data_IF_627207284358
#
_entry.id   IF_627207284358
#
_cell.length_a   1.000
_cell.length_b   1.000
_cell.length_c   1.000
_cell.angle_alpha   90.00
_cell.angle_beta   90.00
_cell.angle_gamma   90.00
#
_symmetry.space_group_name_H-M   'P 1'
#
loop_
_entity.id
_entity.type
_entity.pdbx_description
1 polymer ?
#
# COMPACT_ATOMS: atom_id res chain seq x y z
N UNK A 1 -15.12 2.53 -9.77
CA UNK A 1 -14.47 1.14 -10.57
C UNK A 1 -14.26 -0.08 -9.57
N UNK A 2 -13.24 0.35 -8.77
CA UNK A 2 -11.96 -0.45 -7.46
C UNK A 2 -12.81 -1.56 -6.99
N UNK A 3 -14.36 -0.47 -5.65
CA UNK A 3 -14.96 -0.82 -5.34
C UNK A 3 -15.79 -2.48 -5.38
N UNK A 4 -16.54 -2.29 -6.92
CA UNK A 4 -17.22 -3.23 -7.53
C UNK A 4 -16.02 -4.23 -8.19
N UNK A 5 -15.16 -4.31 -8.15
CA UNK A 5 -14.45 -5.27 -8.69
C UNK A 5 -14.00 -6.29 -7.39
N UNK A 6 -13.85 -5.77 -6.31
CA UNK A 6 -13.68 -6.14 -5.14
C UNK A 6 -14.92 -6.63 -4.74
N UNK A 7 -15.97 -6.26 -4.65
CA UNK A 7 -17.18 -6.76 -4.03
C UNK A 7 -17.38 -8.00 -5.04
N UNK A 8 -17.56 -7.90 -6.39
CA UNK A 8 -17.57 -9.10 -7.64
C UNK A 8 -17.12 -10.36 -7.41
N UNK A 9 -15.59 -9.92 -6.70
CA UNK A 9 -14.78 -11.20 -6.25
C UNK A 9 -15.15 -11.68 -4.82
N UNK A 10 -15.55 -10.94 -3.76
CA UNK A 10 -16.48 -11.53 -2.72
C UNK A 10 -17.75 -12.76 -2.96
N UNK A 11 -18.54 -11.78 -3.92
CA UNK A 11 -19.45 -12.53 -4.12
C UNK A 11 -19.05 -14.10 -4.95
N UNK A 12 -18.26 -14.06 -5.94
CA UNK A 12 -17.53 -15.41 -5.99
C UNK A 12 -16.93 -16.18 -5.28
N UNK A 13 -16.60 -15.68 -4.58
CA UNK A 13 -16.28 -16.10 -3.52
C UNK A 13 -17.29 -16.60 -2.42
N UNK A 14 -18.74 -16.57 -2.44
CA UNK A 14 -19.46 -16.55 -1.83
C UNK A 14 -19.82 -15.99 0.22
N UNK A 15 -19.12 -14.62 -0.52
CA UNK A 15 -19.22 -13.53 0.61
C UNK A 15 -20.11 -12.36 0.40
N UNK A 16 -20.85 -12.22 1.11
CA UNK A 16 -22.11 -11.44 0.77
C UNK A 16 -21.53 -10.11 1.73
N UNK A 17 -22.02 -9.00 0.91
CA UNK A 17 -21.87 -7.35 1.52
C UNK A 17 -22.71 -6.71 2.08
N UNK A 18 -23.29 -6.74 3.43
CA UNK A 18 -24.25 -6.40 3.78
C UNK A 18 -24.26 -4.58 4.10
N UNK A 19 -25.38 -3.76 2.98
CA UNK A 19 -25.41 -2.62 3.31
C UNK A 19 -26.37 -2.53 3.78
N UNK A 20 -26.47 -0.87 4.40
CA UNK A 20 -27.41 -0.40 5.19
C UNK A 20 -27.29 -0.60 6.38
N UNK A 21 -25.89 -1.50 7.41
CA UNK A 21 -25.69 -1.96 8.35
C UNK A 21 -24.29 -1.25 9.03
N UNK A 22 -24.92 -0.72 10.00
CA UNK A 22 -23.97 0.21 10.88
C UNK A 22 -23.40 -0.34 11.74
N UNK A 23 -22.02 -0.02 11.88
CA UNK A 23 -21.58 -0.54 13.25
C UNK A 23 -21.97 0.56 14.76
N UNK A 24 -22.82 0.20 15.40
CA UNK A 24 -23.29 1.19 16.73
C UNK A 24 -22.15 1.10 17.40
N UNK A 25 -21.36 -0.27 17.99
CA UNK A 25 -20.77 -0.27 19.41
C UNK A 25 -20.22 -1.48 19.28
N UNK A 26 -18.94 -1.70 19.80
CA UNK A 26 -18.60 -3.51 20.22
C UNK A 26 -17.65 -2.88 21.50
N UNK A 27 -17.64 -4.35 21.88
CA UNK A 27 -16.81 -4.80 22.90
C UNK A 27 -15.46 -6.12 22.51
N UNK A 28 -14.81 -5.82 22.73
CA UNK A 28 -13.66 -6.98 23.06
C UNK A 28 -14.25 -8.02 24.33
N UNK A 29 -14.00 -9.38 24.43
CA UNK A 29 -14.18 -9.82 25.75
C UNK A 29 -12.83 -10.56 25.83
N UNK A 30 -11.71 -10.71 24.98
CA UNK A 30 -10.86 -11.38 24.99
C UNK A 30 -10.31 -12.68 24.25
N UNK A 31 -11.28 -13.26 24.62
CA UNK A 31 -11.63 -14.60 23.15
C UNK A 31 -12.57 -14.10 22.32
N UNK A 32 -13.63 -12.96 22.03
CA UNK A 32 -14.37 -12.98 20.88
C UNK A 32 -14.61 -11.31 21.31
N UNK A 33 -15.18 -10.45 20.10
CA UNK A 33 -15.74 -9.27 20.13
C UNK A 33 -17.60 -9.50 19.72
N UNK A 34 -17.63 -8.56 20.60
CA UNK A 34 -19.23 -8.54 20.87
C UNK A 34 -19.58 -7.65 19.38
N UNK A 35 -20.32 -6.97 18.48
CA UNK A 35 -20.30 -6.12 17.99
C UNK A 35 -21.95 -5.98 18.08
N UNK A 36 -22.41 -4.86 18.48
CA UNK A 36 -23.77 -3.89 18.16
C UNK A 36 -23.96 -3.56 16.59
N UNK A 37 -24.89 -3.91 15.49
CA UNK A 37 -25.16 -3.46 14.49
C UNK A 37 -26.42 -2.52 14.08
N UNK A 38 -26.87 -1.58 13.61
CA UNK A 38 -28.03 -1.31 13.30
C UNK A 38 -28.55 -1.22 11.90
N UNK A 39 -29.79 -1.93 11.36
CA UNK A 39 -29.89 -2.44 10.39
C UNK A 39 -31.56 -2.12 10.25
N UNK A 40 -31.63 -0.93 9.11
CA UNK A 40 -32.83 0.07 9.22
C UNK A 40 -33.82 0.30 10.29
N UNK A 41 -32.56 0.76 11.58
CA UNK A 41 -33.51 1.47 12.92
C UNK A 41 -33.57 0.09 13.81
N UNK A 42 -33.25 -0.86 13.22
CA UNK A 42 -33.25 -2.23 14.41
C UNK A 42 -31.48 -2.31 14.90
N UNK A 43 -31.57 -2.83 15.69
CA UNK A 43 -30.42 -2.89 16.51
C UNK A 43 -30.15 -5.04 16.41
N UNK A 44 -29.12 -5.35 16.22
CA UNK A 44 -28.40 -6.74 16.55
C UNK A 44 -27.39 -6.98 16.73
N UNK A 45 -27.04 -8.09 17.33
CA UNK A 45 -25.70 -8.55 17.60
C UNK A 45 -25.00 -9.21 17.10
N UNK A 46 -23.51 -9.37 16.92
CA UNK A 46 -23.02 -10.50 16.24
C UNK A 46 -21.57 -10.50 17.25
N UNK A 47 -21.38 -12.22 16.99
CA UNK A 47 -20.07 -12.44 18.24
C UNK A 47 -19.14 -13.02 17.00
N UNK A 48 -18.15 -12.33 16.59
CA UNK A 48 -17.21 -12.35 15.75
C UNK A 48 -15.84 -12.86 16.56
N UNK A 49 -14.64 -13.76 15.89
CA UNK A 49 -13.40 -13.56 16.64
C UNK A 49 -12.53 -12.28 16.82
N UNK A 50 -12.73 -11.72 15.45
CA UNK A 50 -11.70 -10.90 15.37
C UNK A 50 -12.75 -9.51 14.77
N UNK A 51 -12.33 -8.23 14.84
CA UNK A 51 -12.87 -6.70 14.32
C UNK A 51 -12.08 -5.85 13.51
N UNK A 52 -12.27 -6.19 12.27
CA UNK A 52 -11.34 -4.91 11.57
C UNK A 52 -12.03 -3.48 11.49
N UNK A 53 -11.49 -2.28 11.83
CA UNK A 53 -12.47 -1.38 11.13
C UNK A 53 -11.64 -0.43 9.64
N UNK A 54 -12.37 -1.14 8.53
CA UNK A 54 -12.54 -0.46 7.81
C UNK A 54 -13.08 1.01 7.27
N UNK A 55 -13.34 1.26 7.95
CA UNK A 55 -14.77 2.58 8.42
C UNK A 55 -14.06 3.68 7.83
N UNK A 56 -13.41 4.08 7.41
CA UNK A 56 -12.82 5.68 6.99
C UNK A 56 -12.17 6.42 7.77
N UNK A 57 -12.22 7.38 7.59
CA UNK A 57 -11.44 8.87 8.41
C UNK A 57 -12.43 8.65 9.29
N UNK A 58 -13.28 9.13 9.67
CA UNK A 58 -14.55 8.88 10.66
C UNK A 58 -14.62 7.88 12.06
N UNK A 59 -13.62 6.77 11.50
CA UNK A 59 -14.09 5.09 12.03
C UNK A 59 -14.92 5.03 13.97
N UNK A 60 -15.80 4.60 13.23
CA UNK A 60 -16.73 3.95 14.38
C UNK A 60 -15.27 3.27 15.55
N UNK A 61 -14.67 2.46 14.91
CA UNK A 61 -13.74 1.79 15.20
C UNK A 61 -12.85 2.22 16.37
N UNK A 62 -12.30 3.13 15.49
CA UNK A 62 -11.51 3.52 16.45
C UNK A 62 -11.83 4.55 16.99
N UNK A 63 -12.72 5.24 17.55
CA UNK A 63 -13.26 6.09 18.17
C UNK A 63 -13.77 5.07 19.34
N UNK A 64 -14.58 4.08 18.85
CA UNK A 64 -14.70 2.96 20.09
C UNK A 64 -13.33 2.23 21.00
N UNK A 65 -12.44 2.28 20.80
CA UNK A 65 -11.25 2.16 20.93
C UNK A 65 -10.46 3.27 21.79
N UNK A 66 -11.16 4.28 22.18
CA UNK A 66 -10.35 5.46 22.26
C UNK A 66 -9.41 5.46 21.86
N UNK A 67 -8.91 5.17 20.40
CA UNK A 67 -7.89 5.44 20.09
C UNK A 67 -7.34 6.82 19.63
N UNK A 68 -6.40 7.68 19.97
CA UNK A 68 -6.07 9.02 19.59
C UNK A 68 -5.40 9.02 17.77
N UNK A 69 -6.00 10.10 17.32
CA UNK A 69 -5.76 10.05 16.00
C UNK A 69 -4.67 11.35 15.50
N UNK A 70 -3.56 11.21 16.34
CA UNK A 70 -2.82 12.68 16.45
C UNK A 70 -2.25 12.98 14.42
N UNK A 71 -2.31 14.25 14.68
CA UNK A 71 -1.55 14.82 12.86
C UNK A 71 -2.51 16.19 12.94
N UNK A 72 -1.81 17.16 11.74
CA UNK A 72 -2.69 17.92 11.76
C UNK A 72 -3.27 18.40 10.07
N UNK A 73 -3.89 19.43 9.98
CA UNK A 73 -4.40 19.74 8.30
C UNK A 73 -3.49 20.40 7.84
N UNK A 74 -3.14 20.46 6.49
CA UNK A 74 -1.80 21.39 6.04
C UNK A 74 -2.61 22.26 6.11
N UNK A 75 -2.16 23.73 5.98
CA UNK A 75 -2.48 25.19 6.01
C UNK A 75 -3.03 25.67 4.83
N UNK A 76 -2.61 24.84 3.55
CA UNK A 76 -3.27 25.03 2.21
C UNK A 76 -4.13 24.44 2.08
N UNK A 77 -5.02 24.94 1.24
CA UNK A 77 -6.27 24.12 0.64
C UNK A 77 -5.87 23.62 -0.82
N UNK A 78 -6.15 22.57 -1.06
CA UNK A 78 -5.74 22.28 -2.55
C UNK A 78 -7.43 22.73 -3.25
N UNK A 79 -7.47 22.18 -4.73
CA UNK A 79 -8.56 22.60 -5.74
C UNK A 79 -8.00 21.03 -7.02
N UNK A 80 -9.10 20.57 -7.18
CA UNK A 80 -9.52 19.35 -8.06
C UNK A 80 -10.49 20.10 -9.39
N UNK A 81 -10.02 20.07 -10.70
CA UNK A 81 -10.94 20.05 -11.23
C UNK A 81 -11.06 19.51 -12.52
N UNK A 82 -12.08 18.90 -12.95
CA UNK A 82 -12.20 18.11 -14.20
C UNK A 82 -12.82 19.52 -15.21
N UNK A 83 -12.01 19.02 -16.61
CA UNK A 83 -12.17 20.45 -17.43
C UNK A 83 -11.99 20.14 -18.59
N UNK A 84 -12.46 20.27 -20.06
CA UNK A 84 -12.28 20.23 -21.02
C UNK A 84 -11.04 21.30 -21.63
N UNK A 85 -10.38 21.44 -22.50
CA UNK A 85 -9.17 22.04 -22.36
C UNK A 85 -8.39 21.49 -23.65
N UNK A 86 -7.41 22.96 -23.75
CA UNK A 86 -6.65 22.56 -25.04
C UNK A 86 -5.26 23.01 -23.99
N UNK A 87 -3.74 22.33 -24.69
CA UNK A 87 -2.40 22.50 -24.20
C UNK A 87 -1.67 21.27 -24.73
N UNK A 88 -0.66 21.77 -24.53
CA UNK A 88 0.84 20.43 -24.42
C UNK A 88 0.55 19.59 -23.39
N UNK A 89 -0.19 18.39 -23.40
CA UNK A 89 -0.06 17.90 -22.23
C UNK A 89 0.19 16.38 -22.69
N UNK A 90 0.42 15.62 -21.73
CA UNK A 90 0.81 14.23 -21.68
C UNK A 90 0.05 13.13 -21.62
N UNK A 91 -0.71 12.87 -22.92
CA UNK A 91 -1.98 11.96 -22.99
C UNK A 91 -1.57 10.64 -22.57
N UNK A 92 -0.76 10.00 -22.33
CA UNK A 92 -0.83 8.92 -21.41
C UNK A 92 0.49 9.04 -20.21
N UNK A 93 0.22 10.00 -19.61
CA UNK A 93 1.11 10.11 -18.30
C UNK A 93 0.27 11.67 -17.48
N UNK A 94 0.96 11.82 -16.52
CA UNK A 94 1.18 13.01 -15.72
C UNK A 94 2.00 14.28 -15.37
N UNK A 95 1.53 15.48 -16.06
CA UNK A 95 2.42 16.23 -16.17
C UNK A 95 2.71 17.28 -14.83
N UNK A 96 3.62 17.49 -14.28
CA UNK A 96 3.96 18.01 -12.41
C UNK A 96 4.59 19.22 -13.37
N UNK A 97 3.35 20.54 -12.66
CA UNK A 97 4.41 21.79 -12.75
C UNK A 97 4.91 22.32 -11.08
N UNK A 98 5.88 22.54 -10.73
CA UNK A 98 6.70 22.92 -9.58
C UNK A 98 7.10 24.50 -9.99
N UNK A 99 6.03 25.53 -9.90
CA UNK A 99 6.88 27.19 -9.68
C UNK A 99 6.41 27.65 -8.07
N UNK A 100 7.73 28.90 -8.60
CA UNK A 100 7.04 30.16 -7.47
C UNK A 100 5.76 30.44 -6.86
N UNK A 101 4.86 29.66 -7.01
CA UNK A 101 3.60 29.84 -7.09
C UNK A 101 2.58 28.31 -6.68
N UNK A 102 2.73 27.55 -6.82
CA UNK A 102 2.65 26.56 -6.31
C UNK A 102 3.23 24.74 -7.09
N UNK A 103 2.46 24.17 -6.64
CA UNK A 103 2.10 22.56 -7.36
C UNK A 103 0.74 23.04 -8.07
N UNK A 104 1.21 22.01 -9.31
CA UNK A 104 -0.01 21.51 -10.19
C UNK A 104 0.43 20.46 -10.64
N UNK A 105 -1.06 19.68 -11.02
CA UNK A 105 -0.66 18.23 -11.63
C UNK A 105 -1.78 17.99 -12.34
N UNK A 106 -1.51 17.83 -14.27
CA UNK A 106 -2.29 17.38 -15.24
C UNK A 106 -2.43 16.10 -15.48
N UNK A 107 -3.57 15.56 -15.72
CA UNK A 107 -3.96 14.23 -16.18
C UNK A 107 -4.93 13.72 -16.61
N UNK A 108 -4.55 13.47 -18.09
CA UNK A 108 -5.99 13.11 -19.07
C UNK A 108 -6.82 12.16 -18.28
N UNK A 109 -8.18 12.45 -18.44
CA UNK A 109 -9.09 11.28 -17.80
C UNK A 109 -9.26 10.51 -18.81
N UNK A 110 -9.08 9.48 -19.36
CA UNK A 110 -8.74 8.80 -20.28
C UNK A 110 -10.44 8.12 -21.02
N UNK A 111 -11.17 7.92 -20.36
CA UNK A 111 -12.58 7.54 -20.09
C UNK A 111 -14.04 8.35 -20.73
N UNK A 112 -13.59 10.05 -20.44
CA UNK A 112 -14.62 11.36 -20.48
C UNK A 112 -13.68 11.89 -21.16
N UNK A 113 -12.57 12.21 -22.09
CA UNK A 113 -12.17 12.88 -22.78
C UNK A 113 -11.38 14.50 -22.20
N UNK A 114 -11.73 14.29 -20.44
CA UNK A 114 -11.49 15.55 -19.80
C UNK A 114 -10.06 15.51 -19.33
N UNK A 115 -9.24 16.79 -18.63
CA UNK A 115 -9.07 17.02 -18.18
C UNK A 115 -8.82 17.31 -16.98
N UNK A 116 -8.03 16.55 -16.28
CA UNK A 116 -7.82 16.80 -14.43
C UNK A 116 -7.05 17.00 -13.54
N UNK A 117 -7.15 18.33 -13.33
CA UNK A 117 -6.09 19.92 -12.82
C UNK A 117 -6.10 19.71 -10.95
N UNK A 118 -5.26 19.42 -10.58
CA UNK A 118 -4.90 19.63 -9.08
C UNK A 118 -3.80 20.30 -8.81
N UNK A 119 -4.04 21.06 -7.74
CA UNK A 119 -3.10 22.08 -7.25
C UNK A 119 -3.44 22.71 -6.18
N UNK A 120 -2.74 23.62 -5.98
CA UNK A 120 -2.90 24.26 -4.92
C UNK A 120 -3.60 25.49 -4.83
N UNK A 121 -4.73 25.66 -3.93
CA UNK A 121 -5.49 27.08 -4.14
C UNK A 121 -4.51 28.15 -3.93
N UNK A 122 -4.62 29.34 -4.64
CA UNK A 122 -3.49 30.50 -4.73
C UNK A 122 -3.66 31.13 -3.45
N UNK A 123 -3.20 31.63 -2.70
CA UNK A 123 -2.80 32.37 -0.93
C UNK A 123 -3.75 33.53 -1.03
N UNK A 124 -4.06 34.12 -2.41
CA UNK A 124 -5.06 35.66 -2.38
C UNK A 124 -6.23 34.64 -1.97
N UNK A 125 -7.07 33.65 -2.09
CA UNK A 125 -8.04 32.90 -1.99
C UNK A 125 -7.88 31.95 -0.72
N UNK A 126 -7.07 31.74 0.13
CA UNK A 126 -6.86 30.92 1.33
C UNK A 126 -7.41 31.22 2.16
N UNK A 127 -8.11 32.30 2.50
CA UNK A 127 -9.27 32.72 3.52
C UNK A 127 -10.77 32.92 2.59
N UNK A 128 -11.10 32.29 1.76
CA UNK A 128 -12.23 32.75 1.10
C UNK A 128 -13.21 31.04 1.41
N UNK A 129 -14.27 31.09 1.79
CA UNK A 129 -15.24 29.69 2.56
C UNK A 129 -15.25 28.94 1.00
N UNK A 130 -15.96 30.00 0.55
CA UNK A 130 -15.96 28.97 -1.05
C UNK A 130 -15.66 29.94 -2.29
N UNK A 131 -14.71 29.14 -2.84
CA UNK A 131 -13.81 29.51 -3.88
C UNK A 131 -14.61 29.00 -4.97
N UNK A 132 -15.02 29.38 -6.09
CA UNK A 132 -15.50 29.41 -7.81
C UNK A 132 -13.68 28.91 -8.68
N UNK A 133 -13.93 28.05 -9.37
CA UNK A 133 -13.01 27.81 -10.43
C UNK A 133 -12.41 29.21 -11.20
N UNK A 134 -13.36 30.33 -11.69
CA UNK A 134 -13.52 31.49 -12.36
C UNK A 134 -12.44 32.31 -11.42
N UNK A 135 -12.40 32.19 -9.91
CA UNK A 135 -12.24 33.08 -9.33
C UNK A 135 -10.03 32.79 -9.39
N UNK A 136 -10.01 31.43 -9.80
CA UNK A 136 -8.47 31.29 -9.46
C UNK A 136 -8.29 30.37 -11.27
N UNK A 137 -9.23 30.77 -12.42
CA UNK A 137 -8.54 30.00 -13.44
C UNK A 137 -7.61 30.81 -13.90
N UNK A 138 -7.18 32.52 -13.99
CA UNK A 138 -5.88 32.46 -14.54
C UNK A 138 -4.17 31.83 -13.93
N UNK A 139 -4.65 31.59 -12.94
CA UNK A 139 -3.88 30.91 -11.94
C UNK A 139 -3.15 29.42 -12.15
N UNK A 140 -4.51 28.52 -12.33
CA UNK A 140 -4.67 27.56 -13.10
C UNK A 140 -3.89 27.13 -14.32
N UNK A 141 -4.33 28.00 -15.21
CA UNK A 141 -4.17 27.86 -16.65
C UNK A 141 -2.67 28.23 -16.45
N UNK A 142 -2.29 29.13 -16.34
CA UNK A 142 -0.79 29.43 -15.67
C UNK A 142 0.31 28.71 -15.29
N UNK A 143 -0.10 27.81 -14.58
CA UNK A 143 0.57 27.05 -13.66
C UNK A 143 0.62 25.84 -14.31
N UNK A 144 -0.60 25.61 -15.08
CA UNK A 144 -0.73 24.11 -15.88
C UNK A 144 -0.53 23.93 -17.28
N UNK A 145 -0.58 25.07 -17.70
CA UNK A 145 -0.15 25.24 -19.29
C UNK A 145 -1.65 24.94 -19.76
N UNK A 146 -2.72 24.89 -19.34
CA UNK A 146 -3.86 24.48 -19.73
C UNK A 146 -4.72 25.52 -20.08
N UNK A 147 -5.28 25.68 -21.49
CA UNK A 147 -6.52 26.66 -21.18
C UNK A 147 -7.72 25.62 -21.57
N UNK A 148 -9.07 26.47 -20.73
CA UNK A 148 -9.94 25.88 -20.05
C UNK A 148 -11.00 26.21 -21.03
N UNK A 149 -11.50 25.35 -21.46
CA UNK A 149 -12.82 25.86 -22.52
C UNK A 149 -14.07 25.42 -21.66
N UNK A 150 -14.50 24.85 -21.13
CA UNK A 150 -15.74 24.25 -20.44
C UNK A 150 -14.89 23.62 -19.06
N UNK A 151 -15.32 24.15 -17.58
CA UNK A 151 -15.55 23.15 -16.26
C UNK A 151 -17.13 22.19 -15.92
N UNK A 152 -15.98 20.87 -15.82
CA UNK A 152 -17.39 20.05 -16.02
C UNK A 152 -17.60 19.83 -14.34
N UNK A 153 -16.56 19.58 -13.35
CA UNK A 153 -16.56 19.92 -11.87
C UNK A 153 -15.45 20.66 -11.67
N UNK A 154 -15.73 20.90 -10.27
CA UNK A 154 -14.50 22.02 -9.23
C UNK A 154 -14.67 21.55 -7.83
N UNK A 155 -13.95 21.31 -6.90
CA UNK A 155 -13.80 21.05 -5.75
C UNK A 155 -12.90 22.07 -5.34
N UNK A 156 -12.93 22.43 -3.90
CA UNK A 156 -11.59 22.77 -3.06
C UNK A 156 -11.88 21.51 -1.73
N UNK A 157 -10.25 21.00 -1.16
CA UNK A 157 -10.80 20.33 0.13
C UNK A 157 -9.30 20.46 0.81
N UNK A 158 -9.43 21.03 2.24
CA UNK A 158 -8.21 20.60 3.11
C UNK A 158 -7.39 19.01 3.10
N UNK A 159 -6.38 18.77 3.15
CA UNK A 159 -5.63 17.54 3.00
C UNK A 159 -5.16 17.94 4.33
N UNK A 160 -5.32 16.07 5.18
CA UNK A 160 -5.88 16.11 6.64
C UNK A 160 -4.04 15.29 6.56
N UNK A 161 -3.25 14.90 7.74
CA UNK A 161 -2.58 14.13 7.48
C UNK A 161 -2.77 13.49 9.20
N UNK A 162 -3.10 12.15 9.27
CA UNK A 162 -3.20 11.81 10.81
C UNK A 162 -2.87 10.04 10.47
N UNK A 163 -1.97 10.00 11.95
CA UNK A 163 -1.97 8.05 12.07
C UNK A 163 -2.51 7.75 13.30
N UNK A 164 -3.30 6.21 13.46
CA UNK A 164 -3.68 6.23 14.76
C UNK A 164 -2.73 5.81 15.49
N UNK A 165 -2.34 5.96 17.06
CA UNK A 165 -1.71 5.64 17.32
C UNK A 165 -1.51 4.58 17.75
N UNK A 166 -2.07 3.15 17.63
CA UNK A 166 -2.18 1.85 17.54
C UNK A 166 -3.26 1.04 16.09
N UNK A 167 -2.57 0.11 15.27
CA UNK A 167 -3.34 -0.25 14.68
C UNK A 167 -4.16 -1.27 14.98
N UNK A 168 -3.77 -1.95 16.51
CA UNK A 168 -4.70 -2.73 17.01
C UNK A 168 -4.20 -2.89 18.53
N UNK A 169 -5.72 -3.46 19.19
CA UNK A 169 -5.80 -3.60 20.46
C UNK A 169 -6.97 -4.69 20.67
N UNK A 170 -5.72 -5.81 20.92
CA UNK A 170 -6.71 -6.81 21.55
C UNK A 170 -6.89 -7.72 20.19
N UNK A 171 -8.72 -7.99 20.13
CA UNK A 171 -8.91 -8.65 18.51
C UNK A 171 -9.45 -7.60 17.69
N UNK A 172 -9.16 -6.36 18.11
CA UNK A 172 -9.68 -5.26 17.17
C UNK A 172 -8.45 -4.34 16.40
N UNK A 173 -8.47 -4.48 14.82
CA UNK A 173 -7.60 -3.64 13.69
C UNK A 173 -8.76 -2.26 13.62
N UNK A 174 -7.41 -1.61 13.24
CA UNK A 174 -7.39 -0.68 11.74
C UNK A 174 -6.82 -0.44 11.01
N UNK A 175 -7.15 -0.72 9.69
CA UNK A 175 -6.60 -0.65 8.13
C UNK A 175 -6.99 0.72 7.32
N UNK A 176 -6.64 1.12 6.29
CA UNK A 176 -7.18 1.99 5.63
C UNK A 176 -7.15 3.32 6.42
N UNK A 177 -8.33 4.32 5.86
CA UNK A 177 -8.08 5.60 6.34
C UNK A 177 -8.77 5.92 7.73
N UNK A 178 -9.29 4.44 8.69
CA UNK A 178 -9.72 4.02 9.55
C UNK A 178 -8.65 4.24 10.56
N UNK A 179 -6.91 4.03 9.81
CA UNK A 179 -5.47 4.01 11.04
C UNK A 179 -5.18 4.74 10.49
N UNK A 180 -4.82 5.53 8.90
CA UNK A 180 -4.09 6.90 8.57
C UNK A 180 -5.16 7.38 7.59
N UNK A 181 -4.85 8.29 7.61
CA UNK A 181 -4.98 9.63 6.34
C UNK A 181 -3.41 10.55 5.97
N UNK A 182 -3.81 10.46 4.87
CA UNK A 182 -2.22 11.34 3.98
C UNK A 182 -2.62 12.20 2.62
N UNK A 183 -2.16 12.83 2.12
CA UNK A 183 -1.87 13.82 1.68
C UNK A 183 -2.69 13.09 -0.09
N UNK A 184 -3.53 13.60 -0.89
CA UNK A 184 -3.56 12.41 -2.01
C UNK A 184 -2.56 12.73 -3.40
N UNK A 185 -2.18 13.96 -2.78
CA UNK A 185 -0.52 14.52 -4.04
C UNK A 185 0.19 13.42 -4.44
N UNK A 186 0.32 12.09 -3.54
CA UNK A 186 0.95 10.78 -4.20
C UNK A 186 -0.36 10.19 -5.30
N UNK A 187 -1.38 10.02 -4.89
CA UNK A 187 -2.79 9.22 -5.45
C UNK A 187 -2.63 7.85 -4.28
N UNK A 188 -1.84 8.21 -3.20
CA UNK A 188 -1.09 6.57 -2.64
C UNK A 188 -2.59 5.94 -1.36
N UNK A 189 -3.49 6.84 -1.08
CA UNK A 189 -4.11 6.21 0.09
C UNK A 189 -4.80 5.10 0.10
N UNK A 190 -5.84 4.93 -0.99
CA UNK A 190 -6.27 3.59 -1.85
C UNK A 190 -5.02 2.11 -1.25
N UNK A 191 -3.82 2.79 -2.10
CA UNK A 191 -2.62 1.98 -2.47
C UNK A 191 -2.38 1.31 -1.33
N UNK A 192 -1.96 2.43 -0.08
CA UNK A 192 -1.97 2.13 1.47
C UNK A 192 -2.67 1.05 1.95
N UNK A 193 -4.02 1.49 1.74
CA UNK A 193 -5.31 0.62 2.51
C UNK A 193 -5.02 -0.96 2.32
N UNK A 194 -5.20 -0.65 0.35
CA UNK A 194 -4.94 -2.26 0.31
C UNK A 194 -3.88 -3.01 0.45
N UNK A 195 -2.65 -2.38 0.77
CA UNK A 195 -1.60 -3.26 1.65
C UNK A 195 -2.02 -3.62 3.09
N UNK A 196 -2.48 -2.65 3.72
CA UNK A 196 -2.57 -2.70 5.58
C UNK A 196 -3.89 -3.90 5.15
N UNK A 197 -5.01 -4.01 3.91
CA UNK A 197 -5.60 -5.66 4.05
C UNK A 197 -5.31 -6.93 3.67
N UNK A 198 -4.04 -6.42 2.46
CA UNK A 198 -3.32 -7.65 2.27
C UNK A 198 -2.61 -8.38 3.41
N UNK A 199 -1.80 -7.26 3.97
CA UNK A 199 -0.69 -7.71 5.68
C UNK A 199 -1.71 -8.30 6.27
N UNK A 200 -3.24 -7.82 7.00
CA UNK A 200 -3.31 -8.05 7.73
C UNK A 200 -4.68 -9.59 7.25
N UNK A 201 -4.56 -9.83 6.19
CA UNK A 201 -5.96 -10.46 5.59
C UNK A 201 -5.14 -12.52 6.02
N UNK A 202 -3.93 -12.51 5.61
CA UNK A 202 -3.57 -13.80 5.43
C UNK A 202 -3.03 -13.71 6.72
N UNK A 203 -2.52 -12.94 7.61
CA UNK A 203 -2.36 -13.04 9.53
C UNK A 203 -3.24 -13.64 9.69
N UNK A 204 -4.59 -13.50 10.23
CA UNK A 204 -5.71 -13.34 10.14
C UNK A 204 -6.28 -14.95 10.18
N UNK A 205 -6.36 -15.55 8.68
CA UNK A 205 -6.71 -16.43 7.69
C UNK A 205 -5.70 -17.33 8.54
N UNK A 206 -4.38 -17.10 8.65
CA UNK A 206 -3.31 -18.50 9.48
C UNK A 206 -4.13 -18.44 11.10
N UNK A 207 -4.69 -17.09 11.53
CA UNK A 207 -4.42 -17.77 13.25
C UNK A 207 -5.91 -18.33 13.19
N UNK A 208 -6.69 -17.56 12.58
CA UNK A 208 -8.32 -17.95 12.69
C UNK A 208 -8.43 -19.30 12.35
N UNK A 209 -8.00 -20.04 11.06
CA UNK A 209 -7.59 -21.49 10.65
C UNK A 209 -6.25 -22.76 11.73
N UNK A 210 -6.18 -21.80 12.69
CA UNK A 210 -5.46 -22.60 13.61
C UNK A 210 -3.91 -23.21 12.92
N UNK A 211 -3.37 -22.21 12.07
CA UNK A 211 -2.38 -22.40 11.31
C UNK A 211 -1.22 -21.52 11.91
N UNK A 212 -1.31 -21.03 12.67
CA UNK A 212 -0.26 -20.20 13.31
C UNK A 212 -0.78 -19.18 14.43
N UNK A 213 0.36 -19.21 15.23
CA UNK A 213 0.26 -18.87 16.44
C UNK A 213 -0.52 -17.01 16.70
N UNK A 214 -1.36 -17.04 17.58
CA UNK A 214 -1.99 -15.25 17.73
C UNK A 214 -0.51 -14.63 17.27
N UNK A 215 0.58 -14.73 18.15
CA UNK A 215 1.17 -13.29 17.93
C UNK A 215 1.74 -13.17 16.64
N UNK A 216 1.42 -13.62 15.46
CA UNK A 216 1.79 -13.60 14.36
C UNK A 216 1.05 -12.13 14.05
N UNK A 217 0.03 -11.73 14.77
CA UNK A 217 -0.94 -10.67 14.48
C UNK A 217 -0.37 -9.96 15.39
N UNK A 218 0.75 -9.80 15.81
CA UNK A 218 1.74 -8.86 16.61
C UNK A 218 2.20 -7.94 15.54
N UNK A 219 2.79 -8.50 14.20
CA UNK A 219 3.95 -8.26 13.68
C UNK A 219 2.70 -7.18 12.62
N UNK A 220 1.41 -7.13 13.01
CA UNK A 220 0.87 -6.28 11.75
C UNK A 220 1.09 -4.87 11.90
N UNK A 221 0.81 -4.55 13.04
CA UNK A 221 1.11 -3.06 13.49
C UNK A 221 2.63 -2.44 13.69
N UNK A 222 3.59 -3.18 13.87
CA UNK A 222 5.02 -2.58 13.78
C UNK A 222 5.26 -2.69 12.36
N UNK A 223 4.71 -3.43 11.57
CA UNK A 223 5.03 -3.76 9.90
C UNK A 223 4.32 -2.05 8.75
N UNK A 224 2.86 -1.90 9.42
CA UNK A 224 2.24 -1.07 9.03
C UNK A 224 1.89 0.12 9.48
N UNK A 225 1.84 0.54 10.44
CA UNK A 225 2.63 2.09 11.59
C UNK A 225 3.69 2.92 10.95
N UNK A 226 4.42 1.79 11.42
CA UNK A 226 6.45 2.55 10.62
C UNK A 226 6.56 2.63 9.01
N UNK A 227 5.20 2.43 8.48
CA UNK A 227 5.16 3.16 6.89
C UNK A 227 4.39 4.39 7.44
N UNK A 228 2.89 4.15 7.81
CA UNK A 228 2.93 5.64 8.22
C UNK A 228 3.09 6.38 8.66
N UNK A 229 4.45 6.84 9.58
CA UNK A 229 4.67 7.31 9.95
C UNK A 229 5.76 7.94 9.31
N UNK A 230 6.86 7.12 8.56
CA UNK A 230 7.75 7.69 7.56
C UNK A 230 7.34 8.30 6.59
N UNK A 231 5.86 7.95 5.91
CA UNK A 231 5.25 8.97 5.06
C UNK A 231 5.10 10.44 5.57
N UNK A 232 4.11 10.54 7.29
CA UNK A 232 4.35 11.87 7.81
C UNK A 232 5.83 12.37 7.68
N UNK A 233 6.90 11.93 8.30
CA UNK A 233 7.76 12.38 8.33
C UNK A 233 8.46 13.37 6.89
N UNK A 234 8.93 12.10 6.20
CA UNK A 234 9.07 12.71 4.80
C UNK A 234 8.07 13.92 4.18
N UNK A 235 6.55 13.65 4.38
CA UNK A 235 5.96 14.53 4.03
C UNK A 235 5.73 16.14 4.59
N UNK A 236 6.23 15.73 5.66
CA UNK A 236 6.59 16.68 6.36
C UNK A 236 7.53 17.74 6.20
N UNK A 237 8.48 17.15 5.79
CA UNK A 237 10.42 17.82 5.32
C UNK A 237 10.11 18.18 3.73
N UNK A 238 8.97 17.55 2.69
CA UNK A 238 8.87 17.82 1.41
C UNK A 238 7.82 19.50 1.92
N UNK A 239 7.30 19.68 2.67
CA UNK A 239 6.09 20.29 3.11
C UNK A 239 7.38 21.37 2.97
N UNK A 240 7.79 21.61 4.54
CA UNK A 240 9.10 22.53 4.93
C UNK A 240 9.30 22.72 3.86
N UNK A 241 10.01 22.25 2.67
CA UNK A 241 10.94 22.72 1.94
C UNK A 241 9.91 23.13 0.92
N UNK A 242 8.36 23.13 0.16
CA UNK A 242 8.03 23.76 -0.16
C UNK A 242 7.06 25.34 0.42
N UNK A 243 6.99 24.89 1.08
CA UNK A 243 6.53 26.30 2.02
C UNK A 243 7.60 27.31 2.67
N UNK A 244 8.85 26.83 2.84
CA UNK A 244 9.52 27.68 3.70
C UNK A 244 10.10 28.96 2.71
N UNK A 245 9.11 30.38 3.48
CA UNK A 245 9.97 31.57 3.24
C UNK A 245 11.63 32.06 3.39
N UNK A 246 12.40 31.47 3.73
CA UNK A 246 13.63 31.96 3.27
C UNK A 246 14.06 32.30 1.93
N UNK A 247 14.63 32.98 1.69
CA UNK A 247 14.92 33.39 0.47
C UNK A 247 16.35 32.32 -0.02
N UNK A 248 17.10 31.71 0.54
CA UNK A 248 17.84 30.73 0.32
C UNK A 248 17.04 29.65 -0.37
N UNK A 249 15.92 28.55 0.40
CA UNK A 249 15.24 27.42 0.09
C UNK A 249 14.18 27.92 -1.43
N UNK A 250 13.77 29.55 -1.50
CA UNK A 250 13.18 29.98 -2.76
C UNK A 250 14.18 29.90 -3.27
N UNK A 251 15.61 30.21 -3.79
CA UNK A 251 16.50 29.97 -4.86
C UNK A 251 16.77 28.63 -5.09
N UNK A 252 16.78 27.82 -3.96
CA UNK A 252 16.94 26.27 -4.18
C UNK A 252 15.74 25.66 -5.18
N UNK A 253 14.75 25.74 -4.80
CA UNK A 253 13.62 25.61 -5.31
C UNK A 253 13.01 26.33 -6.82
N UNK A 254 13.47 27.44 -7.03
CA UNK A 254 13.88 28.15 -8.45
C UNK A 254 14.54 27.30 -9.16
N UNK A 255 15.96 27.40 -9.03
CA UNK A 255 16.71 27.08 -9.82
C UNK A 255 17.50 25.70 -9.52
N UNK A 256 18.04 24.66 -8.12
CA UNK A 256 18.37 24.00 -8.03
C UNK A 256 17.28 22.50 -8.30
N UNK A 257 16.49 22.65 -7.62
CA UNK A 257 15.20 21.49 -7.49
C UNK A 257 15.20 20.81 -8.75
N UNK A 258 14.98 21.87 -10.05
CA UNK A 258 14.17 21.36 -11.29
C UNK A 258 15.54 20.50 -11.53
N UNK A 259 16.42 20.74 -11.70
CA UNK A 259 17.85 20.29 -12.11
C UNK A 259 18.19 18.89 -12.10
N UNK A 260 18.07 19.07 -10.23
CA UNK A 260 17.56 17.49 -9.17
C UNK A 260 17.22 16.57 -9.63
N UNK A 261 15.79 17.22 -10.10
CA UNK A 261 14.61 15.96 -10.08
C UNK A 261 14.74 15.75 -11.83
N UNK A 262 15.76 16.11 -12.84
CA UNK A 262 15.90 15.80 -13.87
C UNK A 262 16.80 15.19 -14.02
N UNK A 263 17.85 15.50 -13.06
CA UNK A 263 18.89 14.72 -13.66
C UNK A 263 18.45 12.77 -12.29
N UNK A 264 17.52 13.36 -11.47
CA UNK A 264 17.63 12.16 -10.67
C UNK A 264 16.83 11.27 -11.43
N UNK A 265 15.34 11.50 -12.24
CA UNK A 265 14.50 11.02 -12.90
C UNK A 265 14.99 10.56 -14.28
N UNK A 266 16.02 11.39 -15.05
CA UNK A 266 16.71 10.58 -16.43
C UNK A 266 17.95 9.66 -16.24
N UNK A 267 18.06 9.37 -14.78
CA UNK A 267 19.10 8.20 -14.55
C UNK A 267 18.08 7.02 -14.56
N UNK A 268 18.66 6.14 -14.72
CA UNK A 268 18.27 4.78 -14.00
C UNK A 268 17.73 4.42 -13.13
N UNK A 269 18.96 4.65 -11.75
CA UNK A 269 18.53 4.54 -11.03
C UNK A 269 17.68 5.19 -9.98
N UNK A 270 18.02 6.97 -10.14
CA UNK A 270 17.20 7.69 -9.31
C UNK A 270 15.80 7.36 -10.29
N UNK A 271 15.32 7.27 -11.63
CA UNK A 271 14.14 6.63 -11.82
C UNK A 271 13.33 5.31 -11.32
N UNK A 272 14.21 4.01 -10.71
CA UNK A 272 13.76 3.12 -10.22
C UNK A 272 13.77 3.69 -8.91
N UNK A 273 14.34 4.46 -8.17
CA UNK A 273 14.53 4.85 -7.13
C UNK A 273 13.20 5.77 -6.66
N UNK A 274 12.67 6.24 -7.49
CA UNK A 274 11.49 7.17 -7.41
C UNK A 274 10.26 6.45 -7.73
N UNK A 275 10.39 5.74 -8.38
CA UNK A 275 9.13 4.71 -8.93
C UNK A 275 8.95 3.63 -7.58
N UNK A 276 10.08 3.42 -6.91
CA UNK A 276 9.73 2.38 -5.93
C UNK A 276 9.00 3.00 -4.93
N UNK A 277 9.32 4.84 -4.46
CA UNK A 277 8.38 5.67 -3.44
C UNK A 277 7.08 5.36 -3.79
N UNK A 278 6.66 5.98 -5.19
CA UNK A 278 5.40 6.61 -5.56
C UNK A 278 4.39 5.04 -5.72
N UNK A 279 5.19 4.18 -6.26
CA UNK A 279 4.04 2.59 -6.69
C UNK A 279 4.68 1.72 -5.08
N UNK A 280 5.15 2.34 -4.41
CA UNK A 280 5.43 1.62 -2.82
C UNK A 280 5.95 0.39 -2.69
N UNK A 281 6.28 0.16 -3.99
CA UNK A 281 6.93 -1.29 -4.42
C UNK A 281 8.01 -1.45 -3.34
N UNK A 282 8.81 -0.32 -2.79
CA UNK A 282 10.12 -0.29 -1.84
C UNK A 282 9.22 -0.30 -0.31
N UNK A 283 8.28 -0.46 0.07
CA UNK A 283 7.89 -0.59 1.13
C UNK A 283 8.90 -2.03 1.71
N UNK A 284 9.36 -1.90 2.73
CA UNK A 284 10.17 -3.46 3.11
C UNK A 284 9.88 -3.57 5.14
N UNK A 285 9.63 -4.61 5.54
CA UNK A 285 9.86 -4.32 6.81
C UNK A 285 10.83 -5.24 7.98
N UNK A 286 12.30 -4.82 7.50
CA UNK A 286 13.70 -5.45 8.05
C UNK A 286 13.23 -5.56 9.16
N UNK A 287 12.77 -4.58 9.96
CA UNK A 287 13.17 -4.73 11.74
C UNK A 287 11.60 -5.42 11.93
N UNK A 288 10.71 -5.71 11.59
CA UNK A 288 9.73 -6.27 11.87
C UNK A 288 9.76 -7.63 12.45
N UNK A 289 9.01 -7.83 13.31
CA UNK A 289 9.49 -9.16 14.41
C UNK A 289 9.32 -10.55 14.24
N UNK A 290 8.65 -10.40 12.46
CA UNK A 290 8.68 -11.58 11.81
C UNK A 290 10.01 -11.64 10.62
N UNK A 291 10.60 -11.04 10.86
CA UNK A 291 11.81 -10.87 9.64
C UNK A 291 13.47 -11.18 10.14
N UNK A 292 14.00 -12.08 9.12
CA UNK A 292 15.15 -12.72 9.87
C UNK A 292 16.20 -12.80 8.52
N UNK A 293 17.42 -12.61 8.93
CA UNK A 293 18.94 -13.21 8.06
C UNK A 293 18.90 -12.57 6.77
N UNK A 294 19.72 -12.76 6.01
CA UNK A 294 19.67 -11.83 4.91
C UNK A 294 20.90 -12.47 3.92
N UNK A 295 21.09 -12.53 2.44
CA UNK A 295 21.68 -13.52 1.63
C UNK A 295 21.78 -12.69 0.38
N UNK A 296 22.52 -12.95 -0.27
CA UNK A 296 22.56 -11.33 -1.06
C UNK A 296 23.06 -9.88 -0.82
N UNK A 297 21.90 -9.06 -1.64
CA UNK A 297 21.27 -7.99 -0.98
C UNK A 297 19.75 -7.75 -0.53
N UNK A 298 18.98 -9.35 -0.09
CA UNK A 298 18.16 -9.34 -0.06
C UNK A 298 18.30 -10.13 1.68
N UNK A 299 17.41 -9.12 2.79
CA UNK A 299 17.08 -9.22 3.84
C UNK A 299 15.34 -9.71 4.21
N UNK A 300 15.26 -10.95 5.45
CA UNK A 300 13.87 -10.84 5.75
C UNK A 300 13.42 -9.51 6.09
N UNK A 301 11.79 -8.98 5.95
CA UNK A 301 11.20 -8.13 5.63
C UNK A 301 11.48 -7.67 4.17
N UNK A 302 12.48 -7.89 2.87
CA UNK A 302 12.16 -7.25 1.72
C UNK A 302 11.15 -7.82 0.67
N UNK A 303 10.61 -7.19 -0.06
CA UNK A 303 9.51 -7.80 -0.77
C UNK A 303 10.46 -8.73 -1.94
N UNK A 304 10.17 -9.90 -1.83
CA UNK A 304 10.51 -10.76 -3.16
C UNK A 304 10.70 -9.70 -4.60
N UNK A 305 12.30 -10.12 -4.93
CA UNK A 305 12.04 -9.25 -6.16
C UNK A 305 11.44 -10.01 -7.52
N UNK A 306 11.54 -9.51 -8.42
CA UNK A 306 10.52 -10.46 -9.60
C UNK A 306 12.25 -10.57 -10.78
N UNK A 307 11.86 -12.00 -10.98
CA UNK A 307 12.94 -12.60 -11.89
C UNK A 307 12.02 -12.93 -13.18
N UNK A 308 12.10 -12.55 -14.64
CA UNK A 308 11.49 -13.82 -15.48
C UNK A 308 12.02 -14.53 -16.44
N UNK A 309 11.43 -15.85 -16.37
CA UNK A 309 12.43 -17.08 -16.82
C UNK A 309 11.38 -17.43 -18.02
N UNK A 310 12.19 -18.26 -18.76
CA UNK A 310 11.36 -19.03 -20.03
C UNK A 310 9.89 -19.26 -19.74
N UNK A 311 9.16 -18.74 -20.50
CA UNK A 311 7.65 -19.02 -20.33
C UNK A 311 6.90 -18.83 -18.83
N UNK A 312 8.09 -18.06 -17.91
CA UNK A 312 6.90 -18.32 -16.45
C UNK A 312 7.89 -16.96 -15.90
N UNK A 313 7.38 -16.89 -14.65
CA UNK A 313 8.29 -16.02 -13.86
C UNK A 313 8.58 -16.80 -12.34
N UNK A 314 9.26 -15.96 -11.24
CA UNK A 314 9.05 -16.74 -9.84
C UNK A 314 8.15 -16.69 -9.06
N UNK A 315 7.06 -15.25 -9.50
CA UNK A 315 5.87 -14.76 -8.88
C UNK A 315 4.62 -16.05 -9.25
N UNK A 316 4.51 -16.98 -10.28
CA UNK A 316 3.87 -17.48 -10.52
C UNK A 316 3.45 -18.65 -9.54
N UNK A 317 4.36 -19.24 -8.68
CA UNK A 317 4.17 -20.01 -7.34
C UNK A 317 3.12 -19.31 -6.13
N UNK A 318 3.82 -18.24 -6.29
CA UNK A 318 2.99 -17.01 -5.55
C UNK A 318 1.32 -17.26 -5.57
N UNK A 319 1.02 -17.34 -6.64
CA UNK A 319 -0.55 -17.58 -6.56
C UNK A 319 -1.45 -18.26 -5.29
N UNK A 320 -0.37 -19.38 -5.26
CA UNK A 320 -1.16 -19.99 -3.73
C UNK A 320 -1.78 -19.35 -2.51
N UNK A 321 -1.04 -18.05 -2.25
CA UNK A 321 -1.11 -17.12 -1.01
C UNK A 321 -1.16 -18.04 -0.05
N UNK A 322 0.15 -18.30 -0.15
CA UNK A 322 0.55 -19.25 1.14
C UNK A 322 2.63 -19.06 1.08
N UNK A 323 2.36 -19.58 2.41
CA UNK A 323 4.10 -20.07 2.42
C UNK A 323 5.13 -20.97 1.90
N UNK A 324 6.35 -20.51 1.14
CA UNK A 324 6.85 -21.11 0.72
C UNK A 324 8.12 -20.96 0.30
N UNK A 325 9.03 -21.89 -0.10
CA UNK A 325 10.77 -21.46 -0.14
C UNK A 325 10.96 -21.46 -1.37
N UNK A 326 12.08 -20.38 -1.80
CA UNK A 326 12.20 -20.08 -2.98
C UNK A 326 14.07 -20.54 -3.12
N UNK A 327 14.53 -21.35 -3.85
CA UNK A 327 15.77 -21.70 -4.05
C UNK A 327 16.10 -20.79 -5.57
N UNK A 328 17.21 -20.38 -5.76
CA UNK A 328 17.89 -19.55 -7.24
C UNK A 328 19.02 -20.42 -7.55
N UNK A 329 19.14 -21.31 -8.26
CA UNK A 329 20.09 -22.31 -8.50
C UNK A 329 19.37 -23.67 -8.37
N UNK A 330 20.34 -24.66 -7.71
CA UNK A 330 20.20 -25.89 -7.17
C UNK A 330 19.81 -25.92 -5.50
N UNK A 331 18.35 -26.41 -5.75
CA UNK A 331 17.76 -27.15 -4.21
C UNK A 331 18.41 -28.23 -4.09
N UNK A 332 19.02 -28.41 -2.78
CA UNK A 332 19.84 -29.44 -2.49
C UNK A 332 18.94 -30.65 -1.67
N UNK A 333 19.26 -32.11 -2.32
CA UNK A 333 17.81 -32.93 -1.70
C UNK A 333 18.04 -33.09 -0.66
N UNK A 334 18.87 -33.13 0.37
CA UNK A 334 18.39 -33.29 2.04
C UNK A 334 17.78 -32.29 2.53
N UNK A 335 18.23 -30.76 1.97
CA UNK A 335 17.02 -29.80 2.12
C UNK A 335 15.75 -29.87 1.82
N UNK A 336 15.29 -30.30 0.63
CA UNK A 336 14.14 -30.59 0.15
C UNK A 336 13.55 -31.70 1.49
N UNK A 337 14.26 -32.91 1.72
CA UNK A 337 13.69 -34.12 1.90
C UNK A 337 13.08 -33.54 3.56
N UNK A 338 13.99 -32.87 3.92
CA UNK A 338 13.72 -32.52 5.42
C UNK A 338 12.71 -31.43 5.73
N UNK A 339 12.38 -30.68 4.46
CA UNK A 339 11.46 -29.57 4.66
C UNK A 339 10.32 -30.06 4.31
N UNK A 340 10.51 -31.18 3.65
CA UNK A 340 9.19 -31.74 3.15
C UNK A 340 7.54 -32.03 4.52
N UNK A 341 8.66 -32.92 5.63
CA UNK A 341 7.93 -32.85 6.58
C UNK A 341 7.27 -31.41 7.16
N UNK A 342 7.10 -30.45 6.94
CA UNK A 342 6.82 -28.98 7.38
C UNK A 342 5.40 -28.95 6.43
N UNK A 343 5.54 -29.72 4.88
CA UNK A 343 4.07 -29.31 4.13
C UNK A 343 4.91 -28.12 3.61
N UNK A 344 5.83 -26.97 3.84
CA UNK A 344 6.10 -25.90 3.18
C UNK A 344 6.46 -26.17 1.32
N UNK A 345 6.29 -26.04 0.39
CA UNK A 345 6.39 -26.51 -1.12
C UNK A 345 8.01 -25.49 -0.48
N UNK A 346 9.07 -25.91 -1.76
CA UNK A 346 10.32 -25.70 -1.80
C UNK A 346 10.15 -25.56 -3.53
N UNK A 347 10.12 -24.06 -4.30
CA UNK A 347 10.55 -24.12 -5.29
C UNK A 347 12.20 -24.37 -5.56
N UNK A 348 12.47 -24.36 -6.43
CA UNK A 348 14.16 -24.29 -7.59
C UNK A 348 13.85 -23.39 -8.70
N UNK A 349 14.58 -22.21 -8.79
CA UNK A 349 14.25 -21.44 -9.94
C UNK A 349 16.51 -22.12 -10.90
N UNK A 350 16.43 -22.20 -12.12
CA UNK A 350 17.20 -22.17 -12.71
C UNK A 350 18.20 -20.76 -12.21
N UNK A 351 19.42 -20.46 -11.80
CA UNK A 351 20.49 -19.19 -11.62
C UNK A 351 20.43 -18.33 -13.11
N UNK A 352 20.29 -17.11 -12.71
CA UNK A 352 19.62 -16.13 -14.13
C UNK A 352 20.78 -15.15 -13.92
N UNK A 353 21.47 -14.00 -14.81
CA UNK A 353 21.87 -12.49 -14.25
C UNK A 353 20.52 -12.22 -14.05
N UNK A 354 19.17 -12.33 -14.21
CA UNK A 354 18.75 -11.49 -13.93
C UNK A 354 18.34 -12.10 -12.33
N UNK A 355 18.46 -13.14 -11.70
CA UNK A 355 18.19 -13.09 -10.11
C UNK A 355 19.81 -12.29 -9.56
N UNK A 356 20.58 -12.32 -10.22
CA UNK A 356 21.87 -11.57 -9.49
C UNK A 356 21.30 -10.12 -9.65
N UNK A 357 21.10 -9.59 -10.87
CA UNK A 357 20.59 -8.06 -11.05
C UNK A 357 19.90 -7.98 -9.66
N UNK A 358 18.87 -8.55 -9.47
CA UNK A 358 17.55 -8.52 -8.66
C UNK A 358 18.84 -8.41 -7.60
N UNK A 359 19.39 -8.81 -7.21
CA UNK A 359 20.39 -8.88 -5.73
C UNK A 359 20.09 -10.32 -4.92
N UNK A 360 19.30 -11.55 -5.67
CA UNK A 360 19.64 -12.54 -4.98
C UNK A 360 20.82 -13.06 -4.90
N UNK A 361 20.84 -14.42 -4.39
CA UNK A 361 22.67 -15.00 -3.94
C UNK A 361 22.40 -16.41 -5.11
N UNK A 362 22.92 -17.05 -5.39
CA UNK A 362 23.00 -18.56 -6.58
C UNK A 362 22.88 -19.17 -4.57
N UNK A 363 22.21 -20.26 -4.86
CA UNK A 363 21.98 -21.45 -3.98
C UNK A 363 21.24 -21.23 -2.52
N UNK A 364 21.38 -20.13 -2.25
CA UNK A 364 20.67 -19.49 -1.24
C UNK A 364 18.94 -20.07 -1.11
N UNK A 365 18.49 -19.59 0.19
CA UNK A 365 16.91 -20.04 0.33
C UNK A 365 16.04 -19.16 1.09
N UNK A 366 14.95 -18.58 0.61
CA UNK A 366 14.19 -17.33 0.96
C UNK A 366 13.01 -17.82 1.21
N UNK A 367 12.52 -18.21 2.85
CA UNK A 367 11.23 -18.41 2.85
C UNK A 367 10.21 -17.14 2.60
N UNK A 368 9.29 -17.14 2.05
CA UNK A 368 8.17 -16.31 1.63
C UNK A 368 7.05 -16.09 2.15
N UNK A 369 6.46 -15.07 2.52
CA UNK A 369 5.16 -14.71 3.03
C UNK A 369 4.43 -14.90 2.16
N UNK A 370 2.82 -15.19 2.52
CA UNK A 370 1.71 -15.12 1.68
C UNK A 370 1.57 -14.01 0.46
N UNK A 371 2.06 -12.74 1.52
CA UNK A 371 2.06 -11.37 0.94
C UNK A 371 3.12 -10.95 0.04
N UNK A 372 4.15 -12.08 -0.47
CA UNK A 372 5.06 -11.96 -1.39
C UNK A 372 6.03 -11.08 -0.32
N UNK A 373 6.56 -10.79 0.83
CA UNK A 373 7.72 -10.60 1.60
C UNK A 373 8.39 -11.64 1.87
N UNK A 374 9.69 -11.75 1.98
CA UNK A 374 10.76 -12.73 2.75
C UNK A 374 10.64 -12.45 4.14
N UNK A 375 10.51 -13.37 4.47
CA UNK A 375 10.38 -13.91 6.07
C UNK A 375 11.47 -13.73 6.58
N UNK A 376 12.51 -14.96 5.94
CA UNK A 376 13.91 -15.90 6.42
C UNK A 376 14.53 -15.56 5.26
N UNK A 377 15.86 -14.70 4.84
CA UNK A 377 16.66 -15.34 3.83
C UNK A 377 17.61 -15.74 4.18
N UNK A 378 18.34 -17.19 3.96
CA UNK A 378 19.73 -17.92 4.41
C UNK A 378 20.73 -18.31 3.14
N UNK A 379 21.70 -17.73 3.50
CA UNK A 379 22.73 -18.09 2.44
C UNK A 379 23.42 -19.33 2.32
N UNK A 380 22.75 -20.38 3.12
CA UNK A 380 22.77 -21.48 2.73
C UNK A 380 21.15 -22.42 3.09
N UNK A 381 21.41 -23.74 2.55
CA UNK A 381 20.15 -24.44 2.28
C UNK A 381 20.15 -25.62 3.73
N UNK A 382 20.22 -24.65 4.97
CA UNK A 382 20.52 -25.71 6.21
C UNK A 382 18.38 -25.57 6.61
N UNK A 383 18.18 -26.50 6.76
CA UNK A 383 16.58 -27.05 7.08
C UNK A 383 16.66 -27.08 8.48
N UNK A 384 17.00 -26.86 9.29
CA UNK A 384 17.33 -26.63 10.80
C UNK A 384 16.47 -25.23 11.00
N UNK A 385 17.37 -24.04 10.42
CA UNK A 385 16.79 -22.96 10.77
C UNK A 385 15.59 -22.14 9.99
N UNK A 386 14.94 -22.86 8.87
CA UNK A 386 13.52 -22.86 8.70
C UNK A 386 12.44 -23.63 9.51
N UNK A 387 12.83 -25.05 9.87
CA UNK A 387 11.72 -25.56 10.80
C UNK A 387 11.89 -24.85 11.88
N UNK A 388 12.93 -24.31 12.46
CA UNK A 388 12.91 -23.02 13.80
C UNK A 388 11.94 -21.82 13.72
N UNK A 389 12.03 -21.59 12.16
CA UNK A 389 11.37 -20.40 12.01
C UNK A 389 9.92 -20.60 12.14
N UNK A 390 9.16 -21.79 11.39
CA UNK A 390 8.15 -22.19 11.21
C UNK A 390 7.75 -22.55 12.36
N UNK A 391 8.12 -23.60 12.46
CA UNK A 391 8.10 -23.79 14.73
C UNK A 391 7.27 -22.28 15.75
N UNK A 392 8.79 -21.86 15.45
CA UNK A 392 8.29 -20.73 16.56
C UNK A 392 7.45 -19.64 16.25
N UNK A 393 6.46 -19.53 15.23
CA UNK A 393 5.11 -19.26 15.00
C UNK A 393 4.09 -20.00 14.38
N UNK A 394 4.40 -21.60 15.06
CA UNK A 394 3.37 -22.53 14.69
C UNK A 394 2.89 -22.64 13.25
N UNK A 395 3.42 -21.94 12.19
CA UNK A 395 2.88 -21.66 11.01
C UNK A 395 2.57 -23.46 10.18
N UNK A 396 1.82 -23.61 9.88
CA UNK A 396 1.40 -25.15 9.07
C UNK A 396 0.93 -24.87 7.72
N UNK A 397 1.11 -24.73 6.49
CA UNK A 397 0.44 -24.72 5.26
C UNK A 397 -0.62 -24.84 4.83
N UNK A 398 -0.78 -25.01 3.95
CA UNK A 398 -2.40 -25.12 3.11
C UNK A 398 -2.93 -26.59 3.06
N UNK A 399 -3.65 -27.14 3.54
CA UNK A 399 -3.42 -28.60 3.09
C UNK A 399 -4.51 -28.12 1.68
N UNK A 400 -4.26 -29.01 0.50
CA UNK A 400 -4.59 -28.70 -0.60
C UNK A 400 -5.84 -29.04 -1.15
N UNK A 401 -6.93 -29.05 -0.05
CA UNK A 401 -8.57 -29.27 -0.12
C UNK A 401 -9.17 -28.38 -0.87
N UNK A 402 -8.68 -27.11 -0.32
CA UNK A 402 -9.43 -25.83 -1.43
C UNK A 402 -8.72 -25.72 -2.43
N UNK A 403 -8.88 -26.30 -3.66
CA UNK A 403 -8.21 -25.44 -5.11
C UNK A 403 -7.99 -24.20 -5.07
N UNK A 404 -7.20 -23.57 -5.67
CA UNK A 404 -6.44 -22.15 -5.54
C UNK A 404 -7.79 -21.60 -5.95
N UNK A 405 -8.53 -20.59 -5.97
CA UNK A 405 -9.62 -19.68 -6.27
C UNK A 405 -8.84 -19.36 -7.83
N UNK A 406 -9.08 -20.23 -8.81
CA UNK A 406 -8.98 -19.17 -10.26
C UNK A 406 -9.79 -18.02 -10.33
N UNK A 407 -9.27 -17.10 -10.82
CA UNK A 407 -10.01 -16.37 -11.43
C UNK A 407 -10.51 -16.82 -12.59
N UNK A 408 -12.00 -17.05 -13.05
CA UNK A 408 -11.99 -17.25 -14.43
C UNK A 408 -11.66 -15.57 -14.80
N UNK A 409 -11.73 -16.01 -16.32
CA UNK A 409 -11.07 -14.86 -17.09
C UNK A 409 -10.16 -13.60 -17.20
N UNK A 410 -8.53 -14.55 -16.13
CA UNK A 410 -7.81 -13.15 -16.91
C UNK A 410 -7.08 -13.85 -18.51
N UNK A 411 -7.21 -13.20 -19.10
CA UNK A 411 -7.24 -13.43 -20.47
C UNK A 411 -6.07 -13.45 -20.34
N UNK A 412 -4.85 -13.90 -20.84
CA UNK A 412 -3.42 -13.53 -21.28
C UNK A 412 -3.78 -12.90 -22.90
N UNK A 413 -3.51 -11.00 -22.84
CA UNK A 413 -3.20 -10.32 -23.70
C UNK A 413 -1.77 -9.96 -23.49
N UNK A 414 -0.72 -10.41 -23.44
CA UNK A 414 0.19 -9.53 -23.97
C UNK A 414 -0.12 -9.51 -25.55
N UNK A 415 -0.27 -8.62 -25.85
CA UNK A 415 -0.02 -8.15 -27.44
C UNK A 415 0.46 -6.27 -26.84
#
# INVERSE_FOLDING_TARGET
MHERVLITHLERAGVEVERGTELVAFQDKGHAVIATLSKEGQTETVVADYLAGCDGAHSAVRHGLNIRFPGGAYEQSFYVADVKGRGDITRNGMDTTISTYGFAIVMPVRQSGSIRLIGIVPKAHEADETISFEAIRADVERDTGVTVDEVNWFSTYRVHHRVAENFRVGRVFLCGDAGHIHSPAGGQGMNTGMGDAVNLAWKLAAVVQGRADRRLLDSYEPERIAFAHRLIESTDQAFRIATSRSRLVGLFRRYLMPKILNIALQTSYGSRAFFGVISQAAIQYRAGPISSGTAGKISGGDRLPYVPMPGSDNFEPLRSLDWQVHVYGEANAEFRAMLASTGVPVHAFAWSEAAAKAGLQRDAAYLVRPDGHVALASPVQEAAGFQRYLTGLAIKPRTAERAPYRVPGTMHSLA
#
